data_IF_886341633538
#
_entry.id   IF_886341633538
#
_cell.length_a   1.000
_cell.length_b   1.000
_cell.length_c   1.000
_cell.angle_alpha   90.00
_cell.angle_beta   90.00
_cell.angle_gamma   90.00
#
_symmetry.space_group_name_H-M   'P 1'
#
loop_
_entity.id
_entity.type
_entity.pdbx_description
1 polymer ?
#
# COMPACT_ATOMS: atom_id res chain seq x y z
N UNK A 1 -9.49 6.93 13.66
CA UNK A 1 -9.92 7.03 12.36
C UNK A 1 -11.72 7.02 12.01
N UNK A 2 -11.33 5.74 11.85
CA UNK A 2 -12.91 5.08 11.06
C UNK A 2 -13.56 4.25 12.30
N UNK A 3 -12.86 3.69 14.16
CA UNK A 3 -13.23 3.34 15.04
C UNK A 3 -13.51 1.78 15.20
N UNK A 4 -13.70 1.31 13.54
CA UNK A 4 -14.14 -0.28 13.79
C UNK A 4 -13.06 -1.24 13.08
N UNK A 5 -12.42 -2.14 13.69
CA UNK A 5 -11.72 -2.92 13.07
C UNK A 5 -12.04 -3.54 11.97
N UNK A 6 -13.52 -3.95 12.06
CA UNK A 6 -13.86 -4.82 10.56
C UNK A 6 -13.04 -3.82 9.29
N UNK A 7 -13.15 -2.19 9.11
CA UNK A 7 -12.83 -1.38 8.26
C UNK A 7 -11.07 -1.45 7.67
N UNK A 8 -10.76 -2.15 9.03
CA UNK A 8 -9.13 -2.34 9.11
C UNK A 8 -9.10 -3.91 8.10
N UNK A 9 -9.65 -4.67 8.38
CA UNK A 9 -9.72 -5.68 7.77
C UNK A 9 -10.09 -5.36 6.47
N UNK A 10 -11.17 -5.17 5.79
CA UNK A 10 -11.47 -5.05 4.28
C UNK A 10 -10.37 -4.37 3.87
N UNK A 11 -9.61 -3.13 4.29
CA UNK A 11 -8.30 -2.35 3.72
C UNK A 11 -7.17 -2.91 3.78
N UNK A 12 -7.06 -4.19 4.63
CA UNK A 12 -6.09 -5.07 4.35
C UNK A 12 -6.56 -5.85 3.50
N UNK A 13 -7.59 -6.41 3.30
CA UNK A 13 -8.05 -7.76 2.13
C UNK A 13 -7.61 -7.14 0.68
N UNK A 14 -7.93 -5.71 0.88
CA UNK A 14 -8.19 -4.88 -0.73
C UNK A 14 -6.48 -4.86 -1.28
N UNK A 15 -6.00 -3.96 -0.04
CA UNK A 15 -4.58 -4.01 -0.39
C UNK A 15 -3.48 -4.93 -0.64
N UNK A 16 -3.48 -6.24 -0.03
CA UNK A 16 -3.37 -7.41 -0.27
C UNK A 16 -3.37 -8.20 -1.49
N UNK A 17 -4.39 -8.21 -1.73
CA UNK A 17 -5.28 -9.00 -2.96
C UNK A 17 -4.72 -8.57 -4.51
N UNK A 18 -4.51 -6.66 -4.16
CA UNK A 18 -4.21 -6.24 -5.14
C UNK A 18 -2.94 -6.60 -5.72
N UNK A 19 -1.93 -6.49 -5.21
CA UNK A 19 -0.73 -6.98 -5.72
C UNK A 19 -0.41 -8.09 -6.24
N UNK A 20 -1.33 -9.14 -5.26
CA UNK A 20 -1.03 -10.48 -5.77
C UNK A 20 -1.49 -10.84 -7.28
N UNK A 21 -2.90 -10.49 -7.04
CA UNK A 21 -3.49 -10.17 -8.88
C UNK A 21 -2.32 -9.46 -9.89
N UNK A 22 -1.84 -8.38 -9.45
CA UNK A 22 -1.10 -8.03 -10.48
C UNK A 22 0.20 -8.82 -10.61
N UNK A 23 1.01 -9.17 -9.50
CA UNK A 23 2.24 -10.42 -9.59
C UNK A 23 1.67 -11.54 -10.33
N UNK A 24 1.01 -11.62 -10.44
CA UNK A 24 0.11 -13.27 -11.56
C UNK A 24 -0.11 -12.74 -12.73
N UNK A 25 -0.46 -11.71 -13.53
CA UNK A 25 -0.15 -10.99 -14.75
C UNK A 25 1.09 -10.64 -15.36
N UNK A 26 1.72 -10.16 -13.76
CA UNK A 26 3.42 -9.57 -14.94
C UNK A 26 4.46 -10.44 -14.38
N UNK A 27 3.94 -11.71 -14.02
CA UNK A 27 4.99 -13.03 -14.55
C UNK A 27 5.90 -13.03 -16.03
N UNK A 28 6.33 -12.40 -15.73
CA UNK A 28 7.32 -12.99 -17.23
C UNK A 28 8.00 -14.59 -17.55
N UNK A 29 7.94 -14.97 -17.57
CA UNK A 29 8.50 -16.39 -17.77
C UNK A 29 10.10 -16.02 -17.88
N UNK A 30 11.10 -16.06 -16.81
CA UNK A 30 12.68 -15.88 -16.48
C UNK A 30 13.44 -17.01 -17.27
N UNK A 31 13.03 -17.25 -18.13
CA UNK A 31 14.68 -18.26 -19.38
C UNK A 31 15.56 -17.46 -19.72
N UNK A 32 15.23 -16.05 -19.35
CA UNK A 32 16.51 -15.19 -19.68
C UNK A 32 17.23 -14.79 -18.86
N UNK A 33 17.43 -14.70 -17.53
CA UNK A 33 18.40 -14.53 -16.15
C UNK A 33 19.82 -14.91 -16.29
N UNK A 34 20.26 -15.27 -17.80
CA UNK A 34 21.73 -15.89 -17.61
C UNK A 34 22.86 -14.95 -17.60
N UNK A 35 22.34 -13.71 -17.45
CA UNK A 35 23.57 -12.69 -17.37
C UNK A 35 23.07 -11.62 -16.03
N UNK A 36 23.29 -12.14 -14.93
CA UNK A 36 23.02 -11.29 -13.84
C UNK A 36 24.79 -11.22 -13.54
N UNK A 37 25.13 -9.95 -13.93
CA UNK A 37 26.59 -9.44 -13.22
C UNK A 37 26.44 -9.61 -11.68
N UNK A 38 26.59 -11.31 -11.19
CA UNK A 38 27.06 -11.41 -9.53
C UNK A 38 27.64 -10.23 -9.56
N UNK A 39 26.63 -9.60 -8.54
CA UNK A 39 27.80 -8.40 -7.41
C UNK A 39 28.41 -9.45 -6.62
N UNK A 40 29.56 -9.38 -6.82
CA UNK A 40 30.82 -10.28 -5.96
C UNK A 40 30.24 -9.60 -4.66
N UNK A 41 29.34 -10.26 -3.77
CA UNK A 41 29.45 -10.46 -2.21
C UNK A 41 31.35 -10.84 -2.22
N UNK A 42 32.03 -9.74 -1.85
CA UNK A 42 33.03 -9.83 -1.43
C UNK A 42 32.86 -10.55 -0.07
N UNK A 43 33.19 -11.76 -0.64
CA UNK A 43 33.18 -13.23 0.99
C UNK A 43 34.89 -13.09 1.76
N UNK A 44 35.41 -11.78 1.44
CA UNK A 44 35.98 -11.56 2.19
C UNK A 44 36.04 -12.11 3.55
N UNK A 45 37.09 -13.54 4.28
CA UNK A 45 37.03 -14.35 5.01
C UNK A 45 36.54 -13.63 6.55
N UNK A 46 35.88 -13.96 7.34
CA UNK A 46 35.62 -13.53 9.00
C UNK A 46 34.56 -12.90 9.25
N UNK A 47 33.37 -12.99 9.02
CA UNK A 47 32.06 -12.55 9.26
C UNK A 47 32.12 -12.07 10.93
N UNK A 48 32.81 -10.68 11.36
CA UNK A 48 32.75 -10.44 12.00
C UNK A 48 31.46 -9.94 12.61
N UNK A 49 30.92 -10.15 13.68
CA UNK A 49 29.42 -10.00 13.92
C UNK A 49 29.34 -8.53 14.62
N UNK A 50 29.72 -8.52 14.79
CA UNK A 50 30.19 -6.60 15.41
C UNK A 50 30.19 -5.70 14.08
N UNK A 51 30.89 -5.97 12.90
CA UNK A 51 31.31 -5.47 12.18
C UNK A 51 29.35 -5.39 11.01
N UNK A 52 29.03 -6.55 10.82
CA UNK A 52 27.80 -6.81 10.50
C UNK A 52 26.42 -5.73 11.53
N UNK A 53 26.65 -5.79 12.90
CA UNK A 53 25.71 -4.83 13.23
C UNK A 53 25.82 -3.63 13.71
N UNK A 54 27.16 -3.59 12.94
CA UNK A 54 27.43 -1.84 12.99
C UNK A 54 26.94 -1.06 11.56
N UNK A 55 27.20 -1.88 10.73
CA UNK A 55 27.03 -1.72 9.25
C UNK A 55 25.32 -1.81 9.36
N UNK A 56 24.82 -2.84 9.82
CA UNK A 56 23.15 -2.81 9.51
C UNK A 56 22.47 -1.54 10.74
N UNK A 57 23.01 -0.87 11.43
CA UNK A 57 22.21 0.19 12.16
C UNK A 57 22.88 1.25 11.51
N UNK A 58 24.36 1.32 10.68
CA UNK A 58 24.33 2.62 10.17
C UNK A 58 23.10 2.82 8.45
N UNK A 59 22.87 1.79 8.06
CA UNK A 59 22.32 1.53 7.13
C UNK A 59 21.03 2.10 7.59
N UNK A 60 20.26 1.36 8.83
CA UNK A 60 18.88 1.40 9.03
C UNK A 60 18.63 3.34 9.58
N UNK A 61 19.74 3.65 10.10
CA UNK A 61 19.91 4.94 10.23
C UNK A 61 19.72 5.95 8.94
N UNK A 62 20.38 5.40 8.33
CA UNK A 62 20.56 6.60 6.51
C UNK A 62 18.95 6.02 6.32
N UNK A 63 18.68 5.18 5.99
CA UNK A 63 17.42 4.61 5.66
C UNK A 63 16.19 5.70 6.18
N UNK A 64 16.20 5.53 7.70
CA UNK A 64 15.05 6.29 7.90
C UNK A 64 15.01 7.65 8.05
N UNK A 65 16.43 8.31 7.88
CA UNK A 65 16.84 9.65 7.34
C UNK A 65 16.26 10.13 6.43
N UNK A 66 16.66 9.31 5.40
CA UNK A 66 16.08 9.53 3.69
C UNK A 66 14.38 9.54 3.78
N UNK A 67 13.70 8.56 3.98
CA UNK A 67 12.34 8.40 4.26
C UNK A 67 11.56 9.71 5.23
N UNK A 68 12.30 10.05 6.47
CA UNK A 68 11.79 10.86 7.22
C UNK A 68 11.93 12.42 6.28
N UNK A 69 13.30 12.60 5.51
CA UNK A 69 13.37 13.92 4.51
C UNK A 69 12.34 13.79 3.48
N UNK A 70 12.10 12.27 2.82
CA UNK A 70 10.85 12.61 1.84
C UNK A 70 9.45 13.00 2.11
N UNK A 71 9.53 12.73 3.69
CA UNK A 71 8.30 13.33 4.15
C UNK A 71 7.91 14.31 4.34
N UNK A 72 9.37 14.85 4.96
CA UNK A 72 9.32 16.73 5.42
C UNK A 72 8.82 17.28 3.58
N UNK A 73 9.55 16.93 2.61
CA UNK A 73 9.81 17.84 1.82
C UNK A 73 8.37 17.69 1.16
N UNK A 74 7.63 16.08 0.92
CA UNK A 74 6.24 16.01 0.76
C UNK A 74 5.14 16.83 1.07
N UNK A 75 5.23 17.14 2.52
CA UNK A 75 4.49 17.35 3.34
C UNK A 75 4.44 19.46 3.42
N UNK A 76 5.75 19.71 2.50
CA UNK A 76 5.97 21.21 2.63
C UNK A 76 4.93 21.63 1.41
N UNK A 77 5.07 20.58 0.48
CA UNK A 77 4.50 20.91 -0.67
C UNK A 77 3.23 20.91 -0.75
N UNK A 78 2.66 19.75 0.07
CA UNK A 78 0.97 20.06 0.44
C UNK A 78 0.98 20.96 0.94
N UNK A 79 1.77 21.48 1.98
CA UNK A 79 1.13 23.22 2.72
C UNK A 79 1.17 24.11 1.79
N UNK A 80 2.28 23.92 0.43
CA UNK A 80 1.47 25.03 -0.41
C UNK A 80 0.16 24.77 -1.41
N UNK A 81 0.23 23.65 -1.48
CA UNK A 81 -1.49 23.08 -1.95
C UNK A 81 -2.45 23.54 -1.55
N UNK A 82 -2.17 23.20 -0.05
CA UNK A 82 -3.35 23.59 0.60
C UNK A 82 -4.27 25.04 0.90
N UNK A 83 -2.79 25.77 0.79
CA UNK A 83 -2.91 27.45 1.07
C UNK A 83 -3.70 27.94 -0.19
N UNK A 84 -3.25 26.95 -1.82
CA UNK A 84 -3.54 27.65 -2.89
C UNK A 84 -5.38 27.99 -2.91
N UNK A 85 -5.55 28.63 -3.11
CA UNK A 85 -7.11 28.91 -3.34
C UNK A 85 -7.50 28.48 -4.90
N UNK A 86 -6.90 29.02 -5.76
CA UNK A 86 -7.48 28.26 -7.24
C UNK A 86 -7.61 26.78 -7.15
N UNK A 87 -6.80 26.12 -6.56
CA UNK A 87 -6.93 24.67 -6.61
C UNK A 87 -8.15 24.10 -5.55
N UNK A 88 -8.21 24.99 -4.75
CA UNK A 88 -9.47 24.60 -3.76
C UNK A 88 -10.61 24.55 -4.98
N UNK A 89 -10.63 26.00 -5.44
CA UNK A 89 -11.59 26.34 -6.34
C UNK A 89 -11.63 25.50 -7.46
N UNK A 90 -10.88 24.71 -8.24
CA UNK A 90 -11.18 23.99 -9.21
C UNK A 90 -11.62 22.53 -8.44
N UNK A 91 -11.25 21.95 -7.77
CA UNK A 91 -11.61 20.68 -7.18
C UNK A 91 -13.35 21.00 -6.69
N UNK A 92 -13.24 21.78 -6.20
CA UNK A 92 -14.78 22.32 -5.36
C UNK A 92 -16.07 22.32 -6.78
N UNK A 93 -15.35 23.03 -8.10
CA UNK A 93 -16.30 23.15 -9.15
C UNK A 93 -16.40 21.76 -9.60
N UNK A 94 -15.35 20.73 -9.60
CA UNK A 94 -15.29 19.31 -10.36
C UNK A 94 -16.11 18.63 -9.29
N UNK A 95 -16.01 18.72 -8.25
CA UNK A 95 -16.97 17.74 -6.79
C UNK A 95 -18.18 18.17 -7.05
N UNK A 96 -18.57 19.40 -7.45
CA UNK A 96 -20.07 19.36 -7.43
C UNK A 96 -20.29 19.31 -8.93
N UNK A 97 -19.80 19.60 -10.47
CA UNK A 97 -20.02 18.91 -11.28
C UNK A 97 -20.49 16.98 -11.56
N UNK A 98 -19.52 16.53 -10.60
CA UNK A 98 -19.74 14.82 -10.61
C UNK A 98 -20.71 14.31 -9.30
N UNK A 99 -21.04 15.57 -8.58
CA UNK A 99 -22.12 15.59 -7.72
C UNK A 99 -21.60 14.50 -6.37
N UNK A 100 -20.19 14.55 -6.29
CA UNK A 100 -19.59 14.17 -5.46
C UNK A 100 -19.33 14.65 -3.96
N UNK A 101 -18.84 14.06 -2.84
CA UNK A 101 -19.11 14.83 -1.71
C UNK A 101 -17.94 15.70 -1.76
N UNK A 102 -18.17 17.13 -0.89
CA UNK A 102 -17.02 17.99 -0.64
C UNK A 102 -15.57 17.38 -0.11
N UNK A 103 -14.62 17.75 -1.03
CA UNK A 103 -12.97 17.44 -0.49
C UNK A 103 -12.80 16.10 -0.89
N UNK A 104 -13.74 14.96 -1.43
CA UNK A 104 -13.40 13.53 -1.68
C UNK A 104 -12.59 13.71 -3.05
N UNK A 105 -12.34 14.44 -3.98
CA UNK A 105 -11.18 14.08 -5.01
C UNK A 105 -9.83 14.92 -4.59
N UNK A 106 -10.56 15.94 -3.51
CA UNK A 106 -9.16 16.81 -3.11
C UNK A 106 -8.70 15.73 -2.28
N UNK A 107 -9.19 15.01 -1.21
CA UNK A 107 -8.51 13.85 0.01
C UNK A 107 -7.57 12.83 -1.30
N UNK A 108 -8.39 13.13 -2.65
CA UNK A 108 -7.62 11.55 -3.43
C UNK A 108 -6.74 12.40 -3.61
N UNK A 109 -6.07 13.56 -4.23
CA UNK A 109 -5.49 14.26 -5.06
C UNK A 109 -3.92 14.33 -4.13
N UNK A 110 -4.69 14.83 -2.94
CA UNK A 110 -3.64 15.13 -1.64
C UNK A 110 -3.00 13.47 -1.33
N UNK A 111 -3.54 12.89 -1.32
CA UNK A 111 -3.59 11.11 -1.12
C UNK A 111 -3.02 10.87 -2.17
N UNK A 112 -2.81 11.27 -3.06
CA UNK A 112 -1.73 10.36 -4.50
C UNK A 112 -0.52 11.38 -4.24
N UNK A 113 0.00 12.62 -3.43
CA UNK A 113 1.02 13.25 -2.93
C UNK A 113 1.31 12.27 -2.19
N UNK A 114 0.72 12.94 -0.74
CA UNK A 114 1.36 12.02 -0.16
C UNK A 114 0.00 11.29 1.00
N UNK A 115 -0.31 9.83 1.17
CA UNK A 115 -0.87 9.11 1.64
C UNK A 115 -1.49 9.59 2.93
N UNK A 116 -0.95 9.72 3.52
CA UNK A 116 -1.40 10.01 5.54
C UNK A 116 -2.22 10.93 5.33
N UNK A 117 -1.86 12.30 4.55
CA UNK A 117 -2.44 13.56 4.43
C UNK A 117 -3.86 13.26 3.69
N UNK A 118 -3.91 12.66 2.71
CA UNK A 118 -5.16 11.71 1.98
C UNK A 118 -6.55 11.26 2.79
N UNK A 119 -5.69 10.53 3.50
CA UNK A 119 -6.03 9.56 4.33
C UNK A 119 -7.42 10.13 5.68
N UNK A 120 -6.37 11.17 6.35
CA UNK A 120 -6.98 12.12 6.97
C UNK A 120 -7.77 12.52 6.53
N UNK A 121 -7.85 13.45 5.68
CA UNK A 121 -9.29 14.37 4.69
C UNK A 121 -10.30 13.58 4.43
N UNK A 122 -10.05 12.14 3.92
CA UNK A 122 -10.78 11.04 3.31
C UNK A 122 -11.62 10.30 4.47
N UNK A 123 -11.07 10.61 5.54
CA UNK A 123 -11.90 10.08 7.18
C UNK A 123 -12.78 10.79 7.71
N UNK A 124 -12.51 12.41 7.44
CA UNK A 124 -13.09 13.36 7.55
C UNK A 124 -14.72 14.09 6.56
N UNK A 125 -14.63 13.62 5.38
CA UNK A 125 -15.98 14.16 4.80
C UNK A 125 -17.52 13.33 5.19
N UNK A 126 -18.20 14.39 4.33
CA UNK A 126 -19.85 13.24 4.54
C UNK A 126 -19.92 12.58 3.85
N UNK A 127 -19.52 11.50 3.49
CA UNK A 127 -19.46 10.60 2.47
C UNK A 127 -19.76 9.17 3.08
N UNK A 128 -20.41 8.61 2.13
CA UNK A 128 -20.64 6.76 2.56
C UNK A 128 -19.41 5.97 3.04
N UNK A 129 -19.35 5.43 3.72
CA UNK A 129 -18.17 4.96 4.38
C UNK A 129 -17.81 3.63 3.46
N UNK A 130 -18.41 3.28 2.33
CA UNK A 130 -18.13 1.92 2.03
C UNK A 130 -17.52 2.74 0.36
N UNK A 131 -17.51 4.16 0.25
CA UNK A 131 -16.57 5.10 -0.51
C UNK A 131 -15.23 5.56 0.07
N UNK A 132 -15.63 6.09 1.46
CA UNK A 132 -14.37 6.42 2.26
C UNK A 132 -13.27 5.28 2.40
N UNK A 133 -13.65 4.15 2.56
CA UNK A 133 -12.89 2.42 2.73
C UNK A 133 -12.39 2.58 1.26
N UNK A 134 -12.78 2.40 0.16
CA UNK A 134 -12.37 2.21 -1.32
C UNK A 134 -11.64 3.43 -1.40
N UNK A 135 -11.97 4.64 -1.64
CA UNK A 135 -11.08 5.82 -1.68
C UNK A 135 -9.38 5.48 -0.96
N UNK A 136 -9.52 5.28 0.24
CA UNK A 136 -8.52 4.80 1.14
C UNK A 136 -7.67 3.63 0.98
N UNK A 137 -8.21 2.64 0.24
CA UNK A 137 -7.81 1.60 -0.42
C UNK A 137 -7.02 1.73 -1.38
N UNK A 138 -7.30 2.75 -2.19
CA UNK A 138 -6.77 3.20 -3.20
C UNK A 138 -5.51 3.93 -3.17
N UNK A 139 -5.39 4.73 -1.95
CA UNK A 139 -4.52 5.90 -1.75
C UNK A 139 -3.49 4.87 -1.03
N UNK A 140 -3.51 3.98 -0.28
CA UNK A 140 -2.77 2.56 0.08
C UNK A 140 -1.77 2.21 -0.69
N UNK A 141 -3.00 1.33 -1.64
CA UNK A 141 -2.12 0.79 -2.25
C UNK A 141 -1.36 1.26 -3.71
N UNK A 142 -1.71 2.57 -4.24
CA UNK A 142 -0.75 3.43 -5.15
C UNK A 142 -0.04 4.00 -4.33
N UNK A 143 0.36 4.31 -3.18
CA UNK A 143 1.24 4.66 -2.10
C UNK A 143 1.96 5.99 -2.11
N UNK A 144 1.36 7.12 -2.95
CA UNK A 144 1.64 8.39 -3.71
C UNK A 144 2.76 8.13 -3.43
N UNK A 145 3.32 9.72 -4.57
CA UNK A 145 4.71 9.92 -4.65
C UNK A 145 5.24 10.54 -4.57
N UNK A 146 5.19 10.42 -2.77
CA UNK A 146 5.89 10.24 -2.05
C UNK A 146 6.95 9.33 -1.42
N UNK A 147 6.46 8.05 -1.48
CA UNK A 147 6.90 6.48 -1.53
C UNK A 147 7.52 6.37 -3.06
N UNK A 148 7.20 6.50 -4.02
CA UNK A 148 7.62 6.34 -5.28
C UNK A 148 8.70 6.84 -5.53
N UNK A 149 8.89 8.82 -4.88
CA UNK A 149 10.31 9.01 -4.65
C UNK A 149 11.35 8.37 -3.71
N UNK A 150 10.60 8.02 -2.41
CA UNK A 150 11.68 7.13 -1.59
C UNK A 150 12.41 6.20 -2.53
N UNK A 151 11.57 5.10 -3.14
CA UNK A 151 11.63 4.14 -3.61
C UNK A 151 13.03 4.30 -4.85
N UNK A 152 12.76 5.49 -5.44
CA UNK A 152 13.37 5.84 -6.74
C UNK A 152 15.14 6.46 -5.80
N UNK A 153 15.02 6.48 -5.10
CA UNK A 153 16.44 7.20 -4.10
C UNK A 153 17.09 5.77 -3.92
N UNK A 154 16.65 4.92 -3.30
CA UNK A 154 17.05 3.53 -3.38
C UNK A 154 17.56 2.46 -4.37
N UNK A 155 16.69 2.89 -5.79
CA UNK A 155 16.49 2.08 -6.77
C UNK A 155 17.18 2.80 -7.96
N UNK A 156 17.80 3.64 -7.96
CA UNK A 156 18.78 4.52 -8.75
C UNK A 156 20.12 3.78 -9.22
N UNK A 157 20.43 2.92 -8.28
CA UNK A 157 21.56 1.79 -8.51
C UNK A 157 21.10 0.80 -9.61
N UNK A 158 19.96 0.79 -10.00
CA UNK A 158 19.26 -0.17 -10.59
C UNK A 158 18.82 0.07 -11.73
N UNK A 159 18.76 -0.38 -12.78
CA UNK A 159 18.24 0.14 -13.96
C UNK A 159 16.09 0.01 -14.04
N UNK A 160 16.03 0.64 -12.89
CA UNK A 160 14.79 0.48 -12.73
C UNK A 160 13.85 1.33 -13.42
N UNK A 161 12.61 1.43 -14.30
CA UNK A 161 12.33 2.77 -14.72
C UNK A 161 10.81 2.66 -14.23
N UNK A 162 10.96 3.99 -13.77
CA UNK A 162 10.30 4.80 -12.16
C UNK A 162 8.94 5.15 -13.22
N UNK A 163 8.92 5.24 -14.11
CA UNK A 163 7.66 5.31 -14.88
C UNK A 163 6.53 4.12 -15.33
N UNK A 164 7.15 2.60 -15.62
CA UNK A 164 6.20 1.34 -15.36
C UNK A 164 5.90 1.46 -14.02
N UNK A 165 7.38 1.26 -13.00
CA UNK A 165 6.56 1.32 -11.65
C UNK A 165 5.05 2.07 -11.13
N UNK A 166 5.58 3.27 -11.58
CA UNK A 166 4.47 4.08 -11.24
C UNK A 166 3.11 4.04 -11.78
N UNK A 167 2.97 3.63 -12.96
CA UNK A 167 2.31 2.95 -13.57
C UNK A 167 1.23 1.92 -13.20
N UNK A 168 2.05 0.63 -13.05
CA UNK A 168 1.72 -0.24 -12.40
C UNK A 168 1.06 -0.02 -10.64
N UNK A 169 1.77 0.73 -10.16
CA UNK A 169 1.03 1.23 -8.68
C UNK A 169 -0.04 1.79 -8.28
N UNK A 170 -0.40 2.79 -9.87
CA UNK A 170 -1.43 3.51 -9.97
C UNK A 170 -2.41 2.36 -10.96
N UNK A 171 -2.19 1.32 -11.51
CA UNK A 171 -3.21 -0.05 -11.91
C UNK A 171 -3.58 -0.60 -10.12
N UNK A 172 -2.58 -1.07 -9.78
CA UNK A 172 -2.92 -1.70 -7.86
C UNK A 172 -3.50 -0.52 -7.45
N UNK A 173 -3.46 0.68 -7.50
CA UNK A 173 -4.86 1.41 -6.72
C UNK A 173 -6.19 0.95 -6.92
N UNK A 174 -6.26 1.45 -8.48
CA UNK A 174 -7.60 0.87 -8.88
C UNK A 174 -8.25 -0.41 -8.47
N UNK A 175 -7.57 -1.65 -8.56
CA UNK A 175 -7.84 -2.95 -8.45
C UNK A 175 -7.93 -2.84 -7.03
N UNK A 176 -7.44 -2.39 -6.09
CA UNK A 176 -7.62 -1.92 -4.45
C UNK A 176 -8.91 -1.31 -4.17
N UNK A 177 -9.33 -0.13 -4.71
CA UNK A 177 -10.27 0.57 -4.47
C UNK A 177 -11.55 -0.49 -5.19
N UNK A 178 -11.66 -0.99 -6.63
CA UNK A 178 -12.93 -2.01 -6.80
C UNK A 178 -12.76 -3.55 -5.87
N UNK A 179 -11.64 -4.10 -5.41
CA UNK A 179 -11.96 -4.93 -4.26
C UNK A 179 -12.51 -4.70 -3.43
N UNK A 180 -12.05 -3.20 -2.51
CA UNK A 180 -12.51 -2.90 -1.49
C UNK A 180 -13.95 -2.23 -1.48
N UNK A 181 -14.38 -2.11 -2.79
CA UNK A 181 -15.83 -1.38 -2.55
C UNK A 181 -16.54 -2.21 -2.96
N UNK A 182 -16.43 -3.74 -3.45
CA UNK A 182 -17.30 -4.87 -3.42
C UNK A 182 -17.36 -5.43 -2.04
N UNK A 183 -16.38 -5.55 -1.37
CA UNK A 183 -15.89 -6.22 0.06
C UNK A 183 -16.78 -5.47 0.85
N UNK A 184 -16.66 -4.06 0.84
CA UNK A 184 -17.18 -2.84 1.55
C UNK A 184 -19.27 -3.20 1.35
N UNK A 185 -19.42 -3.57 0.16
CA UNK A 185 -20.76 -3.47 0.12
C UNK A 185 -21.56 -4.42 0.27
N UNK A 186 -20.28 -5.93 -0.05
CA UNK A 186 -21.05 -6.94 1.06
C UNK A 186 -20.87 -6.84 2.42
N UNK A 187 -19.98 -6.57 3.08
CA UNK A 187 -19.93 -6.81 4.19
C UNK A 187 -20.21 -5.44 5.19
N UNK A 188 -21.02 -4.61 4.46
CA UNK A 188 -21.69 -3.04 5.51
C UNK A 188 -22.73 -3.12 5.49
N UNK A 189 -23.39 -3.62 4.30
CA UNK A 189 -24.89 -3.62 4.09
C UNK A 189 -25.75 -4.52 4.86
N UNK A 190 -24.76 -5.69 5.23
CA UNK A 190 -25.50 -6.91 6.30
C UNK A 190 -25.75 -6.28 7.21
N UNK A 191 -25.28 -5.18 7.80
CA UNK A 191 -25.12 -4.42 8.85
C UNK A 191 -26.61 -3.69 8.92
N UNK A 192 -26.90 -3.10 8.22
CA UNK A 192 -28.13 -2.06 8.72
C UNK A 192 -29.91 -3.22 8.63
N UNK A 193 -29.60 -4.17 8.13
CA UNK A 193 -30.76 -4.86 8.83
C UNK A 193 -30.85 -6.07 10.00
N UNK A 194 -30.02 -6.05 10.97
CA UNK A 194 -29.64 -6.88 12.06
C UNK A 194 -29.06 -5.77 13.33
N UNK A 195 -30.07 -5.69 14.05
CA UNK A 195 -29.88 -4.83 15.22
C UNK A 195 -30.47 -6.01 16.16
N UNK A 196 -29.12 -6.61 16.89
CA UNK A 196 -29.18 -7.49 18.15
C UNK A 196 -27.49 -7.21 17.97
N UNK A 197 -27.28 -6.96 19.54
CA UNK A 197 -25.99 -6.91 20.42
C UNK A 197 -25.02 -7.80 20.44
N UNK A 198 -25.64 -9.41 20.22
CA UNK A 198 -24.86 -10.31 20.70
C UNK A 198 -24.12 -11.52 19.69
N UNK A 199 -24.21 -10.93 18.12
CA UNK A 199 -22.78 -11.66 17.40
C UNK A 199 -21.72 -10.95 16.89
N UNK A 200 -21.20 -9.96 17.38
CA UNK A 200 -19.80 -9.30 17.28
C UNK A 200 -18.43 -9.86 18.14
N UNK A 201 -18.73 -10.27 18.78
CA UNK A 201 -17.87 -11.61 19.11
C UNK A 201 -17.40 -12.67 18.35
N UNK A 202 -18.09 -13.18 17.74
CA UNK A 202 -17.51 -14.66 16.94
C UNK A 202 -17.08 -14.41 15.73
N UNK A 203 -17.97 -13.01 14.98
CA UNK A 203 -17.51 -12.86 13.96
C UNK A 203 -15.67 -12.01 13.83
N UNK A 204 -15.32 -11.51 14.91
CA UNK A 204 -14.26 -10.96 14.94
C UNK A 204 -13.06 -12.22 15.08
N UNK A 205 -13.37 -13.23 15.40
CA UNK A 205 -12.04 -14.30 15.71
C UNK A 205 -11.97 -14.59 14.62
N UNK A 206 -12.83 -14.98 13.26
CA UNK A 206 -13.21 -15.60 12.41
C UNK A 206 -12.28 -15.10 11.34
N UNK A 207 -12.35 -13.75 11.43
CA UNK A 207 -12.13 -12.55 10.71
C UNK A 207 -10.47 -12.52 11.15
N UNK A 208 -10.38 -12.50 12.40
CA UNK A 208 -8.77 -12.50 13.37
C UNK A 208 -7.69 -13.63 12.44
N UNK A 209 -8.90 -15.12 12.50
CA UNK A 209 -8.07 -16.04 11.75
C UNK A 209 -7.66 -16.06 10.31
N UNK A 210 -8.89 -15.31 9.66
CA UNK A 210 -8.37 -15.40 7.97
C UNK A 210 -7.57 -14.19 8.07
N UNK A 211 -7.09 -13.17 8.65
CA UNK A 211 -6.09 -12.38 8.32
C UNK A 211 -4.52 -12.74 8.64
N UNK A 212 -4.32 -13.33 9.77
CA UNK A 212 -3.39 -14.54 9.82
C UNK A 212 -3.00 -15.41 9.05
N UNK A 213 -3.80 -16.24 8.50
CA UNK A 213 -3.50 -17.10 7.45
C UNK A 213 -3.29 -16.32 6.23
N UNK A 214 -4.18 -15.06 5.53
CA UNK A 214 -3.55 -14.34 4.73
C UNK A 214 -1.84 -14.06 4.97
N UNK A 215 -1.70 -13.53 6.10
CA UNK A 215 -0.60 -12.99 6.16
C UNK A 215 0.36 -13.91 6.41
N UNK A 216 0.40 -15.49 6.53
CA UNK A 216 1.17 -16.47 6.84
C UNK A 216 1.24 -16.77 5.29
N UNK A 217 0.90 -16.86 4.21
CA UNK A 217 0.25 -16.97 2.90
C UNK A 217 1.68 -17.22 1.81
N UNK A 218 2.38 -15.78 1.82
CA UNK A 218 3.76 -15.68 1.28
C UNK A 218 4.50 -16.68 2.29
N UNK A 219 4.58 -16.40 3.13
CA UNK A 219 5.81 -17.66 4.09
C UNK A 219 5.29 -18.98 3.90
N UNK A 220 3.91 -19.54 3.55
CA UNK A 220 4.06 -20.82 3.29
C UNK A 220 4.31 -20.96 1.86
N UNK A 221 4.09 -20.49 0.56
CA UNK A 221 4.60 -19.88 -0.58
C UNK A 221 6.35 -20.46 -0.53
N UNK A 222 7.06 -19.44 0.30
CA UNK A 222 8.00 -19.87 0.40
C UNK A 222 9.00 -21.40 0.81
N UNK A 223 7.88 -21.61 1.80
CA UNK A 223 8.43 -22.20 2.38
C UNK A 223 8.39 -23.92 1.30
N UNK A 224 7.08 -23.82 0.62
CA UNK A 224 7.09 -24.97 -0.14
C UNK A 224 7.90 -24.73 -1.61
N UNK A 225 8.39 -23.59 -2.15
CA UNK A 225 9.39 -23.85 -3.42
C UNK A 225 10.38 -24.14 -2.56
N UNK A 226 10.97 -23.96 -1.18
CA UNK A 226 12.21 -24.54 -0.63
C UNK A 226 12.27 -26.11 -0.66
N UNK A 227 11.03 -26.54 -0.20
CA UNK A 227 10.91 -27.76 -0.44
C UNK A 227 10.78 -28.44 -1.09
N UNK A 228 10.08 -28.15 -2.38
CA UNK A 228 10.50 -28.85 -3.65
C UNK A 228 11.64 -28.46 -4.60
N UNK A 229 12.11 -27.68 -4.29
CA UNK A 229 14.07 -27.32 -4.38
C UNK A 229 14.49 -28.46 -3.85
N UNK A 230 14.61 -29.06 -2.74
CA UNK A 230 14.83 -29.28 -2.35
C UNK A 230 14.35 -31.39 -2.26
N UNK A 231 13.59 -31.76 -2.71
CA UNK A 231 13.08 -32.92 -3.63
C UNK A 231 13.46 -32.74 -4.84
N UNK A 232 13.98 -32.47 -5.41
CA UNK A 232 14.60 -32.01 -6.79
C UNK A 232 16.22 -32.35 -6.85
N UNK A 233 16.19 -32.34 -5.80
CA UNK A 233 18.21 -32.32 -6.06
C UNK A 233 18.15 -33.58 -5.26
N UNK A 234 17.70 -34.73 -5.22
CA UNK A 234 17.92 -36.15 -5.09
C UNK A 234 17.83 -36.82 -6.16
#
# INVERSE_FOLDING_TARGET
>A
MLGNIKYGFILLLGNYLAPLIIGFFTKKNTHEFNNSNEYPLKTDGSYNFGIIIKTSIENAINTTLQVGAFVIIFSIIIGIIKNNSLINIIFNNVEKLLSLSPNSLYGIFLGSIEYTNGCKILTSISSSIIFKLSAISFICSFSGLSIIGQISSFTGKFNVSLKKYSFIKFIQGIISFIITFIFSSIFISTETTSSIYIHSYYTTNKLLFFTYALLLLPLIVKLTNILFKRLHIS
#
